data_IF_056562442184
#
_entry.id   IF_056562442184
#
_cell.length_a   1.000
_cell.length_b   1.000
_cell.length_c   1.000
_cell.angle_alpha   90.00
_cell.angle_beta   90.00
_cell.angle_gamma   90.00
#
_symmetry.space_group_name_H-M   'P 1'
#
loop_
_entity.id
_entity.type
_entity.pdbx_description
1 polymer ?
#
# COMPACT_ATOMS: atom_id res chain seq x y z
N UNK A 1 -17.95 -1.68 15.53
CA UNK A 1 -17.91 -0.14 14.72
C UNK A 1 -17.12 -0.72 13.63
N UNK A 2 -17.45 0.07 12.70
CA UNK A 2 -16.04 -0.25 11.29
C UNK A 2 -15.36 0.50 11.65
N UNK A 3 -13.57 -0.21 11.97
CA UNK A 3 -12.72 0.93 11.49
C UNK A 3 -11.91 1.18 10.62
N UNK A 4 -13.12 2.24 9.78
CA UNK A 4 -13.21 2.42 8.52
C UNK A 4 -13.31 3.58 8.41
N UNK A 5 -12.54 4.73 8.19
CA UNK A 5 -12.65 6.12 7.82
C UNK A 5 -13.63 6.42 6.91
N UNK A 6 -14.94 6.67 6.72
CA UNK A 6 -16.10 7.56 5.54
C UNK A 6 -15.27 8.82 5.59
N UNK A 7 -14.11 8.71 4.03
CA UNK A 7 -13.37 9.55 3.86
C UNK A 7 -14.56 10.33 2.71
N UNK A 8 -14.01 11.90 2.72
CA UNK A 8 -15.34 12.52 1.70
C UNK A 8 -13.77 12.75 0.44
N UNK A 9 -14.60 13.09 -0.67
CA UNK A 9 -13.87 12.83 -1.73
C UNK A 9 -13.01 14.28 -2.06
N UNK A 10 -12.45 14.71 -2.30
CA UNK A 10 -11.88 16.43 -2.78
C UNK A 10 -12.08 16.94 -3.91
N UNK A 11 -12.11 17.91 -3.88
CA UNK A 11 -13.09 19.02 -5.14
C UNK A 11 -12.63 19.47 -5.66
N UNK A 12 -11.89 19.65 -6.63
CA UNK A 12 -11.00 20.48 -7.52
C UNK A 12 -11.75 21.77 -8.33
N UNK A 13 -11.50 23.19 -8.18
CA UNK A 13 -12.50 24.52 -8.28
C UNK A 13 -11.40 24.79 -9.47
N UNK A 14 -11.64 25.61 -10.80
CA UNK A 14 -10.65 26.32 -11.38
C UNK A 14 -10.60 27.18 -11.27
N UNK A 15 -10.19 28.62 -11.81
CA UNK A 15 -10.18 29.58 -11.44
C UNK A 15 -11.81 30.59 -11.40
N UNK A 16 -12.62 29.86 -11.80
CA UNK A 16 -14.11 30.55 -11.44
C UNK A 16 -14.97 30.04 -11.17
N UNK A 17 -14.22 29.04 -10.02
CA UNK A 17 -14.51 28.57 -9.24
C UNK A 17 -15.90 27.21 -9.26
N UNK A 18 -16.04 27.21 -10.28
CA UNK A 18 -16.57 25.69 -10.88
C UNK A 18 -15.66 24.36 -11.18
N UNK A 19 -16.72 23.18 -10.79
CA UNK A 19 -16.04 22.29 -10.36
C UNK A 19 -15.24 21.73 -11.36
N UNK A 20 -14.37 21.47 -11.42
CA UNK A 20 -13.33 20.63 -12.54
C UNK A 20 -13.32 19.13 -12.48
N UNK A 21 -12.81 18.80 -11.54
CA UNK A 21 -12.58 17.60 -10.88
C UNK A 21 -12.78 16.86 -9.44
N UNK A 22 -13.30 15.88 -9.36
CA UNK A 22 -13.80 15.35 -8.09
C UNK A 22 -12.48 14.00 -7.88
N UNK A 23 -11.85 14.04 -7.29
CA UNK A 23 -10.67 13.50 -6.34
C UNK A 23 -11.22 12.57 -5.05
N UNK A 24 -11.46 10.91 -5.96
CA UNK A 24 -12.02 10.02 -5.63
C UNK A 24 -10.74 8.82 -5.21
N UNK A 25 -10.43 8.37 -4.19
CA UNK A 25 -9.68 7.30 -3.62
C UNK A 25 -10.05 5.85 -5.05
N UNK A 26 -9.60 6.07 -5.78
CA UNK A 26 -9.36 4.10 -6.56
C UNK A 26 -10.06 3.17 -5.60
N UNK A 27 -11.63 3.27 -6.16
CA UNK A 27 -12.03 2.84 -4.70
C UNK A 27 -12.92 3.00 -3.47
N UNK A 28 -13.51 3.89 -4.43
CA UNK A 28 -14.30 4.77 -3.27
C UNK A 28 -15.58 3.90 -3.39
N UNK A 29 -15.91 2.65 -4.50
CA UNK A 29 -16.47 1.87 -4.96
C UNK A 29 -15.88 0.96 -4.32
N UNK A 30 -15.24 0.50 -3.01
CA UNK A 30 -14.73 -0.19 -2.13
C UNK A 30 -15.34 -1.69 -2.43
N UNK A 31 -14.84 -2.56 -3.34
CA UNK A 31 -14.91 -3.92 -3.63
C UNK A 31 -13.91 -4.66 -2.83
N UNK A 32 -14.46 -4.78 -1.43
CA UNK A 32 -13.62 -5.48 -0.53
C UNK A 32 -13.30 -7.00 -0.98
N UNK A 33 -12.47 -7.74 -0.58
CA UNK A 33 -12.63 -9.13 -1.01
C UNK A 33 -12.67 -9.82 0.66
N UNK A 34 -13.27 -10.47 0.36
CA UNK A 34 -12.99 -11.70 1.16
C UNK A 34 -11.59 -12.50 1.52
N UNK A 35 -11.63 -13.59 2.67
CA UNK A 35 -10.61 -13.81 2.80
C UNK A 35 -10.56 -14.96 1.72
N UNK A 36 -11.80 -15.86 1.45
CA UNK A 36 -11.67 -16.83 0.83
C UNK A 36 -11.63 -16.72 -0.84
N UNK A 37 -11.73 -15.38 -0.98
CA UNK A 37 -11.22 -14.64 -2.20
C UNK A 37 -9.88 -14.61 -2.78
N UNK A 38 -9.29 -14.13 -1.40
CA UNK A 38 -7.38 -13.99 -1.45
C UNK A 38 -6.61 -15.37 -2.15
N UNK A 39 -5.87 -15.73 -3.10
CA UNK A 39 -5.21 -16.47 -3.68
C UNK A 39 -4.11 -17.13 -2.25
N UNK A 40 -3.53 -18.39 -1.94
CA UNK A 40 -3.10 -18.52 -0.96
C UNK A 40 -1.59 -18.27 -1.35
N UNK A 41 -1.38 -18.19 -2.20
CA UNK A 41 0.02 -17.44 -2.82
C UNK A 41 -0.29 -15.51 -2.69
N UNK A 42 -1.26 -15.20 -2.76
CA UNK A 42 -1.04 -13.70 -1.93
C UNK A 42 -0.22 -13.54 -0.83
N UNK A 43 -1.61 -14.18 0.15
CA UNK A 43 -1.15 -14.34 1.82
C UNK A 43 -0.15 -14.55 1.49
N UNK A 44 0.32 -15.57 0.95
CA UNK A 44 1.64 -16.27 1.95
C UNK A 44 2.77 -15.35 1.78
N UNK A 45 2.61 -14.42 0.44
CA UNK A 45 3.74 -13.87 -0.34
C UNK A 45 3.42 -12.66 0.89
N UNK A 46 2.32 -11.87 1.38
CA UNK A 46 2.20 -10.83 2.35
C UNK A 46 3.14 -11.17 3.72
N UNK A 47 2.45 -12.63 4.54
CA UNK A 47 2.85 -13.22 5.11
C UNK A 47 4.56 -13.35 6.00
N UNK A 48 4.93 -14.00 4.45
CA UNK A 48 6.51 -14.48 4.69
C UNK A 48 7.37 -13.16 4.55
N UNK A 49 6.81 -11.74 3.74
CA UNK A 49 7.42 -10.90 4.24
C UNK A 49 7.55 -9.64 4.83
N UNK A 50 6.66 -9.76 5.72
CA UNK A 50 5.62 -8.51 6.20
C UNK A 50 5.77 -8.84 8.04
N UNK A 51 5.24 -10.39 8.18
CA UNK A 51 5.05 -10.75 9.14
C UNK A 51 5.09 -12.53 9.62
N UNK A 52 5.88 -13.37 9.15
CA UNK A 52 6.40 -14.28 8.96
C UNK A 52 5.81 -15.33 10.30
N UNK A 53 6.15 -14.96 11.18
CA UNK A 53 4.77 -15.58 12.76
C UNK A 53 3.25 -14.88 12.52
N UNK A 54 2.82 -14.33 11.80
CA UNK A 54 1.69 -13.84 11.56
C UNK A 54 0.96 -14.86 12.13
N UNK A 55 0.54 -16.22 12.02
CA UNK A 55 -0.30 -16.95 12.73
C UNK A 55 0.39 -17.53 13.59
N UNK A 56 1.28 -17.11 14.59
CA UNK A 56 1.33 -17.87 15.90
C UNK A 56 1.41 -16.58 16.97
N UNK A 57 1.87 -15.21 16.56
CA UNK A 57 1.48 -14.36 17.87
C UNK A 57 0.12 -13.83 17.88
N UNK A 58 0.18 -12.91 19.11
CA UNK A 58 -0.79 -12.42 19.95
C UNK A 58 -1.35 -11.17 19.34
N UNK A 59 -0.69 -10.76 18.23
CA UNK A 59 -0.83 -8.94 17.88
C UNK A 59 0.91 -8.67 17.77
N UNK A 60 1.76 -8.64 18.71
CA UNK A 60 3.21 -8.69 18.87
C UNK A 60 4.11 -10.16 18.16
N UNK A 61 4.82 -9.73 17.75
CA UNK A 61 6.12 -10.52 18.06
C UNK A 61 7.01 -9.82 18.54
N UNK A 62 7.36 -10.91 19.65
CA UNK A 62 8.55 -10.50 20.91
C UNK A 62 10.33 -10.97 20.13
N UNK A 63 10.08 -11.94 19.12
CA UNK A 63 11.35 -12.80 18.63
C UNK A 63 11.50 -11.47 17.70
N UNK A 64 10.73 -11.52 16.42
CA UNK A 64 11.02 -10.27 15.78
C UNK A 64 11.54 -8.89 16.57
N UNK A 65 10.53 -8.24 17.76
CA UNK A 65 11.60 -7.17 18.09
C UNK A 65 12.60 -7.62 18.79
N UNK A 66 12.87 -8.58 19.45
CA UNK A 66 14.11 -8.55 19.75
C UNK A 66 15.72 -9.19 18.49
N UNK A 67 14.65 -9.59 17.84
CA UNK A 67 16.02 -9.41 16.53
C UNK A 67 16.20 -8.40 15.71
N UNK A 68 15.36 -7.41 15.91
CA UNK A 68 14.92 -5.76 14.97
C UNK A 68 16.37 -5.05 16.59
N UNK A 69 15.78 -5.40 17.48
CA UNK A 69 16.92 -4.60 18.38
C UNK A 69 18.17 -4.95 18.52
N UNK A 70 18.49 -5.94 18.40
CA UNK A 70 20.18 -6.36 18.17
C UNK A 70 20.88 -6.40 16.73
N UNK A 71 19.26 -6.17 15.67
CA UNK A 71 20.14 -5.93 14.81
C UNK A 71 20.86 -4.31 14.59
N UNK A 72 20.61 -3.22 15.40
CA UNK A 72 20.45 -2.13 15.66
C UNK A 72 21.21 -1.89 16.35
N UNK A 73 21.86 -2.22 17.01
CA UNK A 73 22.97 -2.91 18.02
C UNK A 73 24.51 -3.44 17.47
N UNK A 74 24.06 -4.50 16.98
CA UNK A 74 25.43 -4.97 16.17
C UNK A 74 25.37 -4.02 14.30
N UNK A 75 24.70 -3.41 14.15
CA UNK A 75 25.05 -2.57 12.74
C UNK A 75 24.59 -3.45 11.76
N UNK A 76 24.09 -4.44 11.79
CA UNK A 76 23.36 -5.79 11.25
C UNK A 76 22.05 -5.35 10.74
N UNK A 77 21.67 -4.62 9.77
CA UNK A 77 20.18 -4.47 9.47
C UNK A 77 19.63 -5.62 8.89
N UNK A 78 19.25 -6.41 9.27
CA UNK A 78 18.45 -7.68 9.16
C UNK A 78 16.98 -6.95 8.37
N UNK A 79 17.21 -7.49 6.88
CA UNK A 79 15.78 -6.89 6.03
C UNK A 79 14.25 -7.45 6.09
N UNK A 80 14.14 -8.03 7.39
CA UNK A 80 13.01 -7.51 8.26
C UNK A 80 12.59 -6.77 9.22
N UNK A 81 10.51 -6.42 9.11
CA UNK A 81 10.34 -5.17 9.80
C UNK A 81 10.01 -5.88 11.40
N UNK A 82 10.04 -5.49 12.63
CA UNK A 82 9.60 -5.53 13.96
C UNK A 82 8.35 -5.06 14.11
N UNK A 83 7.52 -4.91 13.15
CA UNK A 83 5.85 -4.58 13.16
C UNK A 83 5.48 -5.54 12.80
N UNK A 84 4.65 -6.10 13.26
CA UNK A 84 3.34 -7.15 12.83
C UNK A 84 2.28 -6.48 12.18
N UNK A 85 1.96 -7.25 11.06
CA UNK A 85 0.54 -6.75 10.45
C UNK A 85 -0.74 -6.43 11.02
N UNK A 86 -0.61 -6.82 12.13
CA UNK A 86 -1.73 -6.06 13.24
C UNK A 86 -1.22 -5.02 12.99
N UNK A 87 -0.35 -4.69 14.03
CA UNK A 87 0.23 -3.30 14.31
C UNK A 87 0.19 -2.45 13.13
N UNK A 88 0.98 -3.19 11.62
CA UNK A 88 0.82 -2.01 10.32
C UNK A 88 -0.74 -1.83 10.18
N UNK A 89 -1.71 -2.83 10.35
CA UNK A 89 -3.31 -2.39 10.55
C UNK A 89 -3.56 -1.06 11.25
N UNK A 90 -3.12 -1.00 12.41
CA UNK A 90 -3.65 0.07 13.27
C UNK A 90 -2.89 1.18 12.97
N UNK A 91 -2.05 0.74 12.81
CA UNK A 91 -0.50 2.12 12.47
C UNK A 91 -1.79 2.76 10.95
N UNK A 92 -1.83 2.23 10.10
CA UNK A 92 -2.79 2.86 8.88
C UNK A 92 -3.56 3.63 9.27
N UNK A 93 -4.85 3.08 9.75
CA UNK A 93 -6.26 3.19 9.97
C UNK A 93 -6.58 3.85 11.40
N UNK A 94 -5.83 3.54 12.30
CA UNK A 94 -6.11 4.54 13.70
C UNK A 94 -4.80 5.71 13.96
N UNK A 95 -3.60 5.31 13.25
CA UNK A 95 -3.02 7.00 13.60
C UNK A 95 -2.32 7.38 12.06
N UNK A 96 -3.47 7.40 10.93
CA UNK A 96 -2.85 8.00 9.72
C UNK A 96 -1.27 7.79 9.52
N UNK A 97 -1.10 6.28 9.42
CA UNK A 97 0.63 6.45 9.36
C UNK A 97 1.82 6.73 9.86
N UNK A 98 1.65 7.46 11.21
CA UNK A 98 2.41 7.96 11.84
C UNK A 98 2.66 9.79 11.95
N UNK A 99 2.54 10.06 12.39
CA UNK A 99 2.59 12.05 12.16
C UNK A 99 3.74 12.68 13.05
N UNK A 100 4.12 11.96 13.84
CA UNK A 100 5.32 11.82 14.71
C UNK A 100 6.54 12.88 14.33
N UNK A 101 6.92 14.01 15.03
CA UNK A 101 7.74 15.24 15.05
C UNK A 101 8.70 14.51 16.04
N UNK A 102 8.84 14.54 16.74
CA UNK A 102 9.69 13.85 17.57
C UNK A 102 10.00 12.35 18.02
N UNK A 103 11.12 11.92 18.33
CA UNK A 103 11.54 10.47 19.05
C UNK A 103 10.84 10.05 19.82
N UNK A 104 10.41 10.76 21.18
CA UNK A 104 9.38 10.47 22.18
C UNK A 104 7.94 10.18 21.83
N UNK A 105 7.63 11.23 20.95
CA UNK A 105 6.11 11.01 20.14
C UNK A 105 6.17 9.35 19.04
N UNK A 106 6.89 8.97 18.71
CA UNK A 106 7.33 7.78 17.78
C UNK A 106 7.38 6.67 18.80
N UNK A 107 8.12 6.45 20.21
CA UNK A 107 7.97 5.73 20.83
C UNK A 107 6.64 5.32 21.48
N UNK A 108 5.98 6.33 22.45
CA UNK A 108 4.88 6.31 22.22
C UNK A 108 3.48 5.97 21.68
N UNK A 109 3.74 6.53 20.45
CA UNK A 109 3.18 5.64 19.50
C UNK A 109 2.83 4.34 19.29
N UNK A 110 3.96 3.69 19.26
CA UNK A 110 4.71 2.25 19.20
C UNK A 110 4.03 1.80 20.09
N UNK A 111 4.00 2.25 21.63
CA UNK A 111 3.54 1.24 22.72
C UNK A 111 1.69 1.32 22.59
N UNK A 112 1.26 2.50 21.97
CA UNK A 112 -0.11 2.72 21.60
C UNK A 112 -0.20 1.50 20.63
N UNK A 113 0.52 1.71 19.50
CA UNK A 113 0.20 0.31 18.77
C UNK A 113 0.26 -1.17 19.01
N UNK A 114 1.10 -1.37 19.76
CA UNK A 114 1.25 -2.87 20.85
C UNK A 114 0.58 -3.05 21.28
N UNK A 115 -0.18 -1.98 22.01
CA UNK A 115 -1.14 -2.65 23.10
C UNK A 115 -2.44 -2.44 22.29
N UNK A 116 -2.87 -1.71 21.23
CA UNK A 116 -3.88 -1.95 20.55
C UNK A 116 -3.76 -3.27 19.88
N UNK A 117 -3.04 -3.68 19.15
CA UNK A 117 -2.51 -4.64 18.40
C UNK A 117 -3.01 -5.97 19.42
N UNK A 118 -2.47 -6.33 20.55
CA UNK A 118 -3.02 -7.25 21.39
C UNK A 118 -4.79 -7.36 21.80
N UNK A 119 -4.88 -6.30 22.09
CA UNK A 119 -6.11 -5.63 21.95
C UNK A 119 -7.37 -6.04 21.40
N UNK A 120 -6.95 -5.94 19.65
CA UNK A 120 -7.59 -6.38 18.29
C UNK A 120 -7.41 -7.70 18.70
N UNK A 121 -6.24 -8.42 18.39
CA UNK A 121 -6.23 -9.77 18.23
C UNK A 121 -6.89 -11.17 19.35
N UNK A 122 -8.08 -10.00 20.52
CA UNK A 122 -8.86 -10.74 21.25
C UNK A 122 -9.99 -10.66 20.46
N UNK A 123 -10.18 -9.76 19.94
CA UNK A 123 -11.83 -9.28 19.55
C UNK A 123 -11.93 -10.04 17.75
N UNK A 124 -11.10 -9.65 17.10
CA UNK A 124 -10.89 -10.13 15.70
C UNK A 124 -10.06 -11.75 15.53
N UNK A 125 -10.29 -12.66 14.75
CA UNK A 125 -9.67 -13.23 14.70
C UNK A 125 -8.37 -12.76 12.91
N UNK A 126 -7.36 -14.12 12.73
CA UNK A 126 -6.31 -13.93 11.95
C UNK A 126 -6.54 -13.41 10.45
N UNK A 127 -7.88 -14.03 10.32
CA UNK A 127 -8.10 -14.17 8.83
C UNK A 127 -8.84 -12.87 8.69
N UNK A 128 -9.57 -12.03 9.33
CA UNK A 128 -10.12 -11.25 9.37
C UNK A 128 -9.04 -9.65 9.51
N UNK A 129 -7.79 -9.89 10.37
CA UNK A 129 -7.20 -8.67 10.44
C UNK A 129 -6.19 -8.80 8.95
N UNK A 130 -6.09 -9.95 8.70
CA UNK A 130 -5.13 -9.49 7.54
C UNK A 130 -6.15 -9.69 5.90
N UNK A 131 -7.34 -9.79 5.83
CA UNK A 131 -8.09 -9.42 5.33
C UNK A 131 -8.01 -7.37 4.97
N UNK A 132 -8.74 -7.50 6.51
CA UNK A 132 -8.57 -6.20 6.64
C UNK A 132 -7.66 -5.35 5.93
N UNK A 133 -6.60 -6.14 6.56
CA UNK A 133 -4.54 -5.41 6.10
C UNK A 133 -4.81 -4.95 4.38
N UNK A 134 -5.29 -6.13 3.91
CA UNK A 134 -4.99 -6.17 2.28
C UNK A 134 -5.81 -5.79 1.40
N UNK A 135 -6.98 -5.31 2.11
CA UNK A 135 -8.53 -4.04 1.70
C UNK A 135 -7.53 -2.95 2.14
N UNK A 136 -6.91 -2.55 2.94
CA UNK A 136 -6.86 -1.08 3.31
C UNK A 136 -5.18 -0.57 2.53
N UNK A 137 -4.55 -1.40 2.59
CA UNK A 137 -3.23 -1.31 2.38
C UNK A 137 -2.51 -0.63 1.25
N UNK A 138 -1.87 0.82 1.51
CA UNK A 138 -1.66 1.66 -0.03
C UNK A 138 -0.56 0.76 -0.53
N UNK A 139 -0.61 0.50 -1.82
CA UNK A 139 -0.21 -0.02 -2.81
C UNK A 139 -0.09 0.74 -4.13
N UNK A 140 0.48 2.14 -4.14
CA UNK A 140 1.20 2.69 -5.47
C UNK A 140 0.07 3.19 -6.19
N UNK A 141 0.43 4.17 -6.98
CA UNK A 141 -0.74 4.39 -8.46
C UNK A 141 -1.95 4.48 -8.02
N UNK A 142 -2.06 5.02 -6.64
CA UNK A 142 -3.79 5.21 -6.24
C UNK A 142 -4.16 3.82 -6.26
N UNK A 143 -3.45 3.18 -5.30
CA UNK A 143 -4.16 1.65 -5.45
C UNK A 143 -4.20 0.76 -4.21
N UNK A 144 -5.64 1.51 -3.09
CA UNK A 144 -5.79 0.76 -1.37
C UNK A 144 -5.93 -0.40 -1.87
N UNK A 145 -5.69 -1.03 -1.28
CA UNK A 145 -6.05 -2.70 -1.67
C UNK A 145 -5.63 -3.70 -2.45
N UNK A 146 -5.47 -4.79 -2.44
CA UNK A 146 -5.09 -5.72 -3.24
C UNK A 146 -5.95 -6.13 -4.38
N UNK A 147 -7.20 -6.37 -4.38
CA UNK A 147 -8.51 -5.73 -5.71
C UNK A 147 -8.18 -5.17 -6.46
N UNK A 148 -7.93 -3.30 -6.00
CA UNK A 148 -7.93 -2.52 -6.96
C UNK A 148 -5.78 -2.14 -7.47
N UNK A 149 -5.48 -3.05 -6.54
CA UNK A 149 -3.96 -3.60 -7.04
C UNK A 149 -3.59 -4.30 -8.34
N UNK A 150 -4.45 -5.51 -8.33
CA UNK A 150 -4.51 -6.54 -9.15
C UNK A 150 -4.95 -6.13 -10.38
N UNK A 151 -5.98 -5.10 -10.43
CA UNK A 151 -6.76 -4.59 -11.75
C UNK A 151 -5.78 -3.73 -12.48
N UNK A 152 -5.17 -3.04 -11.27
CA UNK A 152 -4.33 -1.63 -11.68
C UNK A 152 -2.98 -2.33 -12.43
N UNK A 153 -2.24 -3.34 -11.94
CA UNK A 153 -1.33 -3.38 -12.53
C UNK A 153 -1.20 -4.87 -13.51
N UNK A 154 -2.04 -5.57 -13.44
CA UNK A 154 -2.36 -7.06 -14.15
C UNK A 154 -3.35 -6.61 -14.86
N UNK A 155 -4.41 -6.53 -14.53
CA UNK A 155 -6.31 -6.19 -15.22
C UNK A 155 -6.50 -7.79 -14.81
N UNK A 156 -6.75 -8.08 -13.55
CA UNK A 156 -6.76 -9.34 -13.37
C UNK A 156 -8.11 -8.96 -11.79
N UNK A 157 -8.36 -10.25 -11.61
CA UNK A 157 -9.04 -10.26 -10.35
C UNK A 157 -8.38 -10.77 -9.22
N UNK A 158 -8.31 -10.51 -8.09
CA UNK A 158 -7.16 -11.16 -7.11
C UNK A 158 -7.25 -12.54 -7.07
N UNK A 159 -8.27 -13.05 -7.35
CA UNK A 159 -8.23 -14.36 -6.94
C UNK A 159 -7.24 -15.37 -7.97
N UNK A 160 -7.21 -14.81 -9.60
CA UNK A 160 -6.33 -15.14 -10.65
C UNK A 160 -4.70 -14.56 -10.57
N UNK A 161 -4.80 -14.02 -9.44
CA UNK A 161 -3.01 -13.74 -9.12
C UNK A 161 -2.41 -14.90 -9.11
N UNK A 162 -1.01 -14.81 -10.32
CA UNK A 162 -0.05 -16.04 -9.90
C UNK A 162 1.35 -15.55 -8.94
N UNK A 163 1.48 -16.89 -8.34
CA UNK A 163 2.85 -16.80 -7.48
C UNK A 163 3.54 -15.32 -7.46
N UNK A 164 4.85 -15.20 -9.33
CA UNK A 164 4.61 -14.15 -9.98
C UNK A 164 4.55 -12.51 -9.44
N UNK A 165 3.05 -12.53 -9.77
CA UNK A 165 2.46 -11.60 -9.64
C UNK A 165 1.79 -10.95 -8.22
N UNK A 166 1.47 -12.38 -7.26
CA UNK A 166 1.53 -12.05 -6.05
C UNK A 166 2.94 -10.99 -5.33
N UNK A 167 3.82 -11.84 -5.57
CA UNK A 167 5.28 -10.89 -5.31
C UNK A 167 5.59 -9.83 -5.66
N UNK A 168 5.31 -9.38 -6.58
CA UNK A 168 5.50 -7.44 -7.59
C UNK A 168 4.38 -6.93 -6.24
N UNK A 169 2.83 -7.23 -6.15
CA UNK A 169 2.20 -6.11 -5.60
C UNK A 169 2.57 -6.40 -4.05
N UNK A 170 2.82 -7.80 -3.44
CA UNK A 170 3.84 -7.64 -1.99
C UNK A 170 4.91 -6.84 -1.72
N UNK A 171 5.93 -6.62 -3.12
CA UNK A 171 6.90 -6.16 -2.95
C UNK A 171 7.01 -4.32 -2.74
N UNK A 172 5.35 -4.05 -2.66
CA UNK A 172 5.07 -2.31 -3.12
C UNK A 172 5.32 -2.21 -1.61
N UNK A 173 4.58 -2.73 -0.20
CA UNK A 173 4.37 -2.35 0.87
C UNK A 173 5.82 -1.49 1.40
N UNK A 174 6.94 -1.70 1.19
CA UNK A 174 7.91 -1.43 1.99
C UNK A 174 8.41 0.20 1.49
N UNK A 175 7.59 0.45 0.40
CA UNK A 175 7.64 1.94 -0.07
C UNK A 175 7.06 1.99 -1.17
N UNK A 176 5.73 2.56 -1.60
CA UNK A 176 4.56 2.17 -2.19
C UNK A 176 5.45 3.41 -3.59
N UNK A 177 5.79 3.91 -3.13
CA UNK A 177 6.49 5.26 -4.49
C UNK A 177 8.00 4.23 -5.32
N UNK A 178 8.85 4.24 -4.27
CA UNK A 178 10.06 3.86 -4.16
C UNK A 178 10.26 2.44 -4.95
N UNK A 179 9.13 1.31 -4.22
CA UNK A 179 8.86 0.10 -4.86
C UNK A 179 7.77 0.15 -5.92
N UNK A 180 7.08 1.10 -6.69
CA UNK A 180 6.15 1.32 -7.76
C UNK A 180 7.13 -0.06 -8.72
N UNK A 181 5.82 -1.06 -9.45
CA UNK A 181 6.53 -1.93 -10.41
C UNK A 181 6.19 -0.99 -12.18
N UNK A 182 5.55 0.36 -11.48
CA UNK A 182 5.79 0.70 -13.40
C UNK A 182 6.75 2.05 -13.15
N UNK A 183 7.04 2.62 -11.94
CA UNK A 183 8.36 3.93 -11.92
C UNK A 183 9.69 3.33 -11.23
N UNK A 184 9.33 2.22 -10.22
CA UNK A 184 10.47 1.79 -9.74
C UNK A 184 10.99 0.44 -9.80
N UNK A 185 10.90 0.27 -10.76
CA UNK A 185 10.74 -1.66 -11.13
C UNK A 185 11.74 -2.20 -11.06
N UNK A 186 12.90 -1.44 -11.05
CA UNK A 186 14.20 -2.30 -10.91
C UNK A 186 14.28 -2.36 -9.11
N UNK A 187 14.13 -1.34 -8.40
CA UNK A 187 13.67 -1.66 -7.03
C UNK A 187 12.45 -3.06 -6.49
N UNK A 188 11.84 -3.13 -6.96
CA UNK A 188 10.36 -3.73 -6.75
C UNK A 188 11.46 -5.40 -6.88
N UNK A 189 11.97 -5.20 -8.66
CA UNK A 189 12.19 -6.76 -8.32
C UNK A 189 13.45 -7.04 -8.04
N UNK A 190 14.37 -5.92 -7.25
CA UNK A 190 15.09 -6.86 -6.31
C UNK A 190 14.26 -7.26 -4.67
N UNK A 191 13.11 -6.60 -4.11
CA UNK A 191 12.39 -6.88 -3.55
C UNK A 191 11.91 -8.44 -3.73
N UNK A 192 11.12 -8.23 -5.15
CA UNK A 192 10.44 -9.57 -5.13
C UNK A 192 11.63 -10.40 -5.22
N UNK A 193 12.66 -11.01 -5.58
CA UNK A 193 13.76 -11.98 -5.27
C UNK A 193 13.71 -12.04 -3.83
N UNK A 194 13.68 -11.66 -2.73
CA UNK A 194 13.96 -11.25 -1.47
C UNK A 194 12.50 -12.28 -0.92
N UNK A 195 11.61 -11.30 -1.49
CA UNK A 195 10.03 -12.11 -1.29
C UNK A 195 10.00 -13.75 -1.36
N UNK A 196 10.08 -13.81 -2.75
CA UNK A 196 10.25 -15.77 -3.24
C UNK A 196 11.18 -16.40 -2.32
N UNK A 197 12.44 -15.89 -2.11
CA UNK A 197 13.61 -16.38 -1.17
C UNK A 197 13.17 -16.89 -0.12
N UNK A 198 12.13 -15.75 0.77
CA UNK A 198 11.40 -16.08 2.16
C UNK A 198 10.59 -16.70 2.08
N UNK A 199 9.62 -16.71 0.94
CA UNK A 199 9.02 -17.93 1.08
C UNK A 199 9.24 -19.34 0.71
N UNK A 200 10.25 -19.65 -0.40
CA UNK A 200 10.88 -20.67 0.06
C UNK A 200 11.33 -21.06 1.49
N UNK A 201 12.27 -20.34 1.80
CA UNK A 201 12.52 -20.70 3.49
C UNK A 201 11.74 -20.69 4.41
N UNK A 202 10.55 -20.43 4.08
CA UNK A 202 9.63 -20.64 5.33
C UNK A 202 8.39 -21.67 4.66
N UNK A 203 8.64 -22.11 3.66
CA UNK A 203 8.48 -23.76 3.49
C UNK A 203 7.13 -23.17 2.49
N UNK A 204 6.47 -21.95 2.03
CA UNK A 204 5.42 -21.66 1.20
C UNK A 204 5.63 -21.86 -0.41
N UNK A 205 6.77 -22.53 -0.44
CA UNK A 205 6.87 -22.90 -2.03
C UNK A 205 8.13 -23.57 -2.18
N UNK A 206 8.06 -24.61 -2.97
CA UNK A 206 9.51 -25.61 -3.62
C UNK A 206 10.56 -24.59 -4.64
N UNK A 207 11.64 -24.83 -4.15
CA UNK A 207 12.33 -24.37 -5.82
C UNK A 207 12.25 -24.14 -6.80
N UNK A 208 11.70 -25.13 -7.07
CA UNK A 208 11.18 -25.19 -8.52
C UNK A 208 10.13 -24.03 -8.75
N UNK A 209 9.35 -23.95 -7.79
CA UNK A 209 8.76 -22.70 -8.17
C UNK A 209 9.53 -21.29 -7.91
N UNK A 210 10.06 -21.04 -6.74
CA UNK A 210 10.61 -20.11 -6.60
C UNK A 210 11.61 -19.32 -8.38
N UNK A 211 12.07 -20.60 -9.08
CA UNK A 211 12.66 -20.91 -10.12
C UNK A 211 12.23 -20.39 -11.36
N UNK A 212 10.74 -20.89 -11.73
CA UNK A 212 9.95 -20.96 -12.20
C UNK A 212 9.70 -19.01 -12.19
N UNK A 213 9.37 -18.28 -11.37
CA UNK A 213 8.54 -17.08 -10.84
C UNK A 213 10.20 -16.25 -10.89
N UNK A 214 11.08 -16.95 -10.71
CA UNK A 214 12.05 -15.81 -10.98
C UNK A 214 12.49 -15.80 -12.61
N UNK A 215 12.52 -16.50 -13.40
CA UNK A 215 12.38 -16.58 -14.48
C UNK A 215 11.22 -15.93 -15.28
N UNK A 216 9.49 -15.58 -14.66
CA UNK A 216 9.36 -14.88 -15.77
C UNK A 216 8.90 -13.73 -15.50
N UNK A 217 9.07 -13.11 -16.52
CA UNK A 217 8.89 -11.43 -17.33
C UNK A 217 7.52 -11.03 -16.89
N UNK A 218 7.39 -11.23 -15.90
CA UNK A 218 5.89 -10.20 -15.21
C UNK A 218 5.87 -8.70 -15.36
N UNK A 219 7.10 -8.21 -15.56
CA UNK A 219 7.48 -6.66 -15.38
C UNK A 219 6.49 -6.75 -17.06
N UNK A 220 7.04 -6.64 -18.37
CA UNK A 220 6.77 -6.51 -19.58
C UNK A 220 4.77 -6.49 -19.63
N UNK A 221 4.17 -6.97 -18.56
CA UNK A 221 2.70 -7.71 -18.31
C UNK A 221 2.13 -6.54 -17.90
N UNK A 222 3.01 -5.82 -16.86
CA UNK A 222 2.49 -4.54 -16.17
C UNK A 222 2.79 -3.69 -17.32
N UNK A 223 3.47 -2.98 -18.29
CA UNK A 223 4.03 -2.44 -18.84
C UNK A 223 2.66 -1.81 -20.11
N UNK A 224 2.15 -3.20 -20.54
CA UNK A 224 1.73 -3.52 -21.61
C UNK A 224 0.26 -2.89 -21.11
N UNK A 225 -0.43 -3.19 -19.73
CA UNK A 225 -1.62 -3.00 -19.56
C UNK A 225 -2.01 -1.54 -19.27
N UNK A 226 -0.90 -1.23 -18.40
CA UNK A 226 -0.40 0.47 -18.27
C UNK A 226 -0.62 1.72 -19.42
N UNK A 227 -0.19 1.01 -20.27
CA UNK A 227 0.11 1.43 -21.99
C UNK A 227 -1.38 1.77 -21.97
N UNK A 228 -2.27 0.52 -22.22
CA UNK A 228 -3.37 0.43 -22.44
C UNK A 228 -4.06 0.98 -21.14
N UNK A 229 -3.89 1.46 -20.05
CA UNK A 229 -5.02 2.11 -19.26
C UNK A 229 -5.05 3.75 -19.58
N UNK A 230 -3.18 4.29 -19.78
CA UNK A 230 -3.05 5.49 -20.60
C UNK A 230 -3.70 6.00 -21.39
N UNK A 231 -4.18 4.96 -22.23
CA UNK A 231 -5.35 4.93 -23.69
C UNK A 231 -6.99 4.87 -22.98
N UNK A 232 -7.06 4.34 -22.13
CA UNK A 232 -8.46 4.47 -22.13
C UNK A 232 -8.81 4.97 -20.45
N UNK A 233 -8.55 5.65 -19.48
CA UNK A 233 -8.61 6.24 -18.24
C UNK A 233 -7.82 7.71 -18.14
N UNK A 234 -7.82 8.61 -19.09
CA UNK A 234 -7.75 9.91 -18.71
C UNK A 234 -9.20 10.06 -18.33
N UNK A 235 -9.30 9.84 -16.88
CA UNK A 235 -10.13 10.57 -15.72
C UNK A 235 -10.05 11.72 -15.52
N UNK A 236 -8.94 12.03 -15.21
CA UNK A 236 -8.14 13.30 -15.22
C UNK A 236 -7.75 14.40 -15.94
N UNK A 237 -7.80 15.42 -16.72
CA UNK A 237 -7.16 16.32 -16.99
C UNK A 237 -5.66 16.22 -17.05
N UNK A 238 -4.67 16.46 -17.71
CA UNK A 238 -3.10 16.60 -17.51
C UNK A 238 -3.05 17.74 -16.89
N UNK A 239 -3.86 18.97 -16.63
CA UNK A 239 -3.87 19.60 -15.72
C UNK A 239 -3.70 18.95 -13.76
N UNK A 240 -5.15 18.30 -13.55
CA UNK A 240 -5.65 17.62 -11.96
C UNK A 240 -4.02 16.47 -12.07
N UNK A 241 -3.67 15.76 -13.14
CA UNK A 241 -2.79 15.22 -12.79
C UNK A 241 -1.02 15.47 -12.32
N UNK A 242 -0.67 16.70 -13.08
CA UNK A 242 0.21 18.08 -12.72
C UNK A 242 0.00 18.34 -11.37
N UNK A 243 -1.40 19.05 -11.18
CA UNK A 243 -2.21 19.44 -9.27
C UNK A 243 -1.96 18.12 -8.16
N UNK A 244 -2.36 16.78 -8.52
CA UNK A 244 -1.97 16.35 -7.81
C UNK A 244 -0.70 15.88 -7.52
N UNK A 245 0.16 15.55 -8.21
CA UNK A 245 1.98 15.51 -7.97
C UNK A 245 2.11 16.63 -7.10
N UNK A 246 1.84 18.34 -7.49
CA UNK A 246 2.31 19.19 -6.41
C UNK A 246 1.52 19.27 -5.18
N UNK A 247 0.29 19.28 -5.55
CA UNK A 247 -0.14 19.12 -4.06
C UNK A 247 0.54 17.56 -2.88
N UNK A 248 0.88 17.08 -3.65
CA UNK A 248 1.45 15.53 -2.83
C UNK A 248 2.63 15.72 -1.93
N UNK A 249 3.58 16.69 -3.23
CA UNK A 249 4.91 16.62 -2.30
C UNK A 249 4.90 18.31 -2.04
N UNK A 250 3.69 19.26 -1.84
CA UNK A 250 3.65 19.92 -0.76
C UNK A 250 3.49 19.27 0.21
N UNK A 251 2.23 18.24 0.61
CA UNK A 251 2.13 17.89 1.75
C UNK A 251 3.39 17.08 2.22
N UNK A 252 4.41 16.51 1.60
CA UNK A 252 5.37 15.88 2.41
C UNK A 252 6.49 16.81 2.84
N UNK A 253 6.71 17.28 1.91
CA UNK A 253 8.13 18.59 1.46
C UNK A 253 7.99 19.63 2.61
N UNK A 254 6.51 20.66 2.88
CA UNK A 254 6.01 21.75 3.59
C UNK A 254 5.69 21.55 4.73
N UNK A 255 4.40 20.47 4.84
CA UNK A 255 3.86 20.09 6.06
C UNK A 255 4.53 18.86 6.96
N UNK A 256 5.57 18.15 6.31
CA UNK A 256 6.11 17.08 6.77
C UNK A 256 5.04 15.81 6.89
N UNK A 257 4.21 15.60 6.21
CA UNK A 257 3.60 14.46 5.77
C UNK A 257 3.89 13.04 5.29
N UNK A 258 4.06 12.17 5.57
CA UNK A 258 4.32 10.48 5.35
C UNK A 258 3.42 10.92 3.71
N UNK A 259 4.05 10.01 2.73
CA UNK A 259 3.54 9.91 1.82
C UNK A 259 2.02 9.30 1.43
N UNK A 260 1.94 7.93 2.42
CA UNK A 260 0.13 7.76 3.15
C UNK A 260 -0.42 8.51 3.03
N UNK A 261 -0.07 9.79 4.39
CA UNK A 261 -0.63 10.80 4.72
C UNK A 261 -1.26 11.59 3.87
N UNK A 262 -0.18 12.18 2.75
CA UNK A 262 -0.66 12.86 1.96
C UNK A 262 -1.90 12.06 1.06
N UNK A 263 -1.29 11.12 0.63
CA UNK A 263 -2.77 10.37 -0.34
C UNK A 263 -3.91 10.83 0.38
N UNK A 264 -3.85 9.37 1.25
CA UNK A 264 -5.35 9.55 2.34
C UNK A 264 -5.99 10.90 2.50
N UNK A 265 -5.31 12.37 2.49
CA UNK A 265 -5.53 13.57 3.00
C UNK A 265 -6.11 14.13 1.74
N UNK A 266 -4.95 13.75 0.33
CA UNK A 266 -5.75 13.89 -0.82
C UNK A 266 -7.10 13.59 -1.19
N UNK A 267 -7.08 12.28 -0.86
CA UNK A 267 -8.52 11.40 -1.55
C UNK A 267 -9.89 11.03 -0.74
N UNK A 268 -9.12 11.71 0.39
CA UNK A 268 -10.22 11.13 1.76
C UNK A 268 -10.20 12.15 2.55
N UNK A 269 -9.68 13.44 2.47
CA UNK A 269 -9.56 14.56 3.54
C UNK A 269 -10.88 15.06 3.64
N UNK A 270 -11.91 15.14 2.32
CA UNK A 270 -12.73 16.37 1.90
C UNK A 270 -11.99 17.64 1.46
N UNK A 271 -11.58 17.86 0.52
CA UNK A 271 -10.73 19.42 0.75
C UNK A 271 -11.06 20.22 -0.65
N UNK A 272 -11.17 21.26 -0.59
CA UNK A 272 -11.57 22.23 -1.43
C UNK A 272 -10.65 22.65 -2.07
N UNK A 273 -9.96 21.71 -3.37
CA UNK A 273 -8.39 22.58 -3.78
C UNK A 273 -8.87 23.93 -5.34
N UNK A 274 -8.86 24.93 -4.67
CA UNK A 274 -9.02 26.04 -5.58
C UNK A 274 -7.41 26.13 -6.54
N UNK A 275 -7.78 25.70 -7.94
CA UNK A 275 -6.54 26.29 -8.73
C UNK A 275 -7.04 27.31 -9.73
N UNK A 276 -5.73 27.74 -10.47
CA UNK A 276 -5.98 28.64 -11.60
C UNK A 276 -6.37 28.34 -12.63
N UNK A 277 -6.66 27.02 -13.27
CA UNK A 277 -7.00 26.71 -14.58
C UNK A 277 -8.29 27.44 -15.15
N UNK A 278 -7.69 27.16 -16.25
CA UNK A 278 -8.97 28.62 -17.12
C UNK A 278 -9.33 27.28 -17.89
N UNK A 279 -10.59 27.80 -18.02
CA UNK A 279 -11.40 26.40 -18.39
C UNK A 279 -11.67 26.50 -20.23
N UNK A 280 -11.12 27.42 -20.66
CA UNK A 280 -11.35 27.42 -22.34
C UNK A 280 -9.93 27.02 -22.96
N UNK A 281 -8.77 27.18 -22.03
CA UNK A 281 -7.61 27.06 -22.42
C UNK A 281 -7.64 25.28 -22.63
N UNK A 282 -7.97 24.82 -21.26
CA UNK A 282 -8.33 23.52 -20.98
C UNK A 282 -9.06 22.78 -22.30
N UNK A 283 -10.24 23.23 -23.05
CA UNK A 283 -10.36 22.79 -24.32
C UNK A 283 -10.05 22.77 -25.62
N UNK A 284 -9.07 23.41 -25.73
CA UNK A 284 -8.18 23.59 -26.97
C UNK A 284 -6.80 22.49 -26.74
N UNK A 285 -6.40 22.30 -25.50
CA UNK A 285 -5.74 20.85 -25.19
C UNK A 285 -6.15 19.39 -25.18
#
# INVERSE_FOLDING_TARGET
DSIVPLGYATTVYNASGQVTDTLVMAGSNREEVTYDELPKVLIDAFVAIEDSRFWKHNGIDTRAILRAVSGVITGNSSSGGGSTITQQLIKNNVFNGGRERSFGEKVERKFQEMYLAVKLEKQMDKKLILTNYLNTINLGSNSLGVKVAARRYFGKEVSDLTLSEATVIAGITKGPTKYNPITGQEANSERRKIILQYMYEQGYITKEQQEEALADDVYSRIQNINTLAKEKNNHYSYFTDALISQVTSAFINELGYTETQAHNLLYSGGLSIYTTQDPNLQQIV
#
